data_IF_558149090796
#
_entry.id   IF_558149090796
#
_cell.length_a   1.000
_cell.length_b   1.000
_cell.length_c   1.000
_cell.angle_alpha   90.00
_cell.angle_beta   90.00
_cell.angle_gamma   90.00
#
_symmetry.space_group_name_H-M   'P 1'
#
loop_
_entity.id
_entity.type
_entity.pdbx_description
1 polymer ?
#
# COMPACT_ATOMS: atom_id res chain seq x y z
N UNK A 1 5.20 8.08 6.08
CA UNK A 1 5.64 7.06 5.25
C UNK A 1 7.17 8.10 6.16
N UNK A 2 8.32 7.41 6.34
CA UNK A 2 9.74 7.90 6.32
C UNK A 2 10.01 8.99 5.67
N UNK A 3 10.37 10.06 6.33
CA UNK A 3 10.60 11.40 5.52
C UNK A 3 11.47 11.44 4.56
N UNK A 4 12.45 10.70 4.84
CA UNK A 4 13.84 10.60 3.57
C UNK A 4 13.52 9.74 2.87
N UNK A 5 11.83 9.34 2.59
CA UNK A 5 11.90 8.56 1.47
C UNK A 5 10.50 9.34 1.17
N UNK A 6 10.45 10.55 1.18
CA UNK A 6 8.85 11.78 0.78
C UNK A 6 9.90 12.40 -0.10
N UNK A 7 9.25 12.05 -1.53
CA UNK A 7 10.18 13.49 -3.08
C UNK A 7 9.46 14.48 -2.70
N UNK A 8 10.27 15.62 -2.87
CA UNK A 8 9.52 16.73 -3.60
C UNK A 8 8.23 16.93 -4.30
N UNK A 9 7.41 17.55 -3.22
CA UNK A 9 5.97 17.41 -4.12
C UNK A 9 5.12 18.48 -3.78
N UNK A 10 4.44 18.57 -4.80
CA UNK A 10 3.20 20.07 -4.24
C UNK A 10 1.76 19.37 -4.08
N UNK A 11 1.87 17.87 -3.65
CA UNK A 11 0.92 16.88 -3.16
C UNK A 11 1.03 17.01 -1.44
N UNK A 12 -0.12 16.93 -1.18
CA UNK A 12 -0.29 16.95 0.34
C UNK A 12 0.27 15.55 1.20
N UNK A 13 1.54 16.47 1.84
CA UNK A 13 1.85 15.32 2.51
C UNK A 13 1.92 15.04 3.96
N UNK A 14 1.79 13.62 4.90
CA UNK A 14 2.07 13.22 6.30
C UNK A 14 2.54 12.63 6.40
N UNK A 15 3.00 13.17 7.97
CA UNK A 15 4.21 12.05 8.48
C UNK A 15 3.59 10.92 9.64
N UNK A 16 2.03 10.72 9.62
CA UNK A 16 1.53 9.97 10.11
C UNK A 16 0.04 9.46 9.24
N UNK A 17 0.28 8.42 9.62
CA UNK A 17 -1.30 7.71 8.50
C UNK A 17 -2.45 8.62 9.36
N UNK A 18 -2.24 8.37 10.42
CA UNK A 18 -3.69 8.61 11.14
C UNK A 18 -4.43 10.22 11.04
N UNK A 19 -3.03 10.84 10.46
CA UNK A 19 -2.83 12.52 10.27
C UNK A 19 -4.27 12.73 8.91
N UNK A 20 -4.55 11.56 7.94
CA UNK A 20 -5.60 11.21 6.83
C UNK A 20 -6.00 10.38 6.76
N UNK A 21 -6.31 9.11 7.85
CA UNK A 21 -7.17 8.77 7.42
C UNK A 21 -8.60 8.92 7.42
N UNK A 22 -9.45 10.09 7.76
CA UNK A 22 -10.94 10.31 8.10
C UNK A 22 -10.78 11.69 6.84
N UNK A 23 -9.68 11.53 5.81
CA UNK A 23 -10.38 12.18 4.66
C UNK A 23 -10.34 11.51 3.37
N UNK A 24 -9.85 10.19 3.54
CA UNK A 24 -9.56 9.28 2.71
C UNK A 24 -10.50 8.35 2.52
N UNK A 25 -10.95 7.71 1.06
CA UNK A 25 -11.77 6.65 0.88
C UNK A 25 -11.22 5.56 0.42
N UNK A 26 -9.57 5.62 -0.14
CA UNK A 26 -8.83 4.66 0.01
C UNK A 26 -7.00 4.57 0.22
N UNK A 27 -6.41 4.02 1.00
CA UNK A 27 -5.43 3.86 1.19
C UNK A 27 -4.52 2.36 0.57
N UNK A 28 -3.29 2.86 -0.53
CA UNK A 28 -2.77 2.03 -1.09
C UNK A 28 -1.39 2.01 -0.46
N UNK A 29 -1.24 0.59 0.27
CA UNK A 29 -0.05 0.33 1.00
C UNK A 29 1.16 -0.01 -0.12
N UNK A 30 2.43 0.41 -0.05
CA UNK A 30 3.61 -0.34 -0.87
C UNK A 30 4.70 -0.69 0.14
N UNK A 31 5.03 -1.72 -0.68
CA UNK A 31 6.41 -3.09 0.24
C UNK A 31 7.37 -1.93 0.62
N UNK A 32 7.37 -2.44 1.52
CA UNK A 32 9.01 -1.70 2.31
C UNK A 32 10.07 -2.77 1.42
N UNK A 33 10.58 -1.98 0.73
CA UNK A 33 11.52 -2.71 0.46
C UNK A 33 13.08 -2.01 1.06
N UNK A 34 13.34 -2.40 2.16
CA UNK A 34 14.64 -1.76 3.21
C UNK A 34 15.71 -2.15 2.20
N UNK A 35 15.60 -3.67 1.51
CA UNK A 35 16.74 -3.85 0.78
C UNK A 35 17.65 -3.08 -0.44
N UNK A 36 16.79 -2.15 -0.94
CA UNK A 36 17.21 -1.57 -1.61
C UNK A 36 17.21 0.02 -1.71
N UNK A 37 17.50 0.43 -0.18
CA UNK A 37 17.98 2.17 0.10
C UNK A 37 19.24 2.24 0.67
N UNK A 38 20.02 2.86 0.12
CA UNK A 38 21.49 3.23 0.29
C UNK A 38 21.97 3.41 1.85
N UNK A 39 21.02 3.91 2.32
CA UNK A 39 21.18 4.11 3.80
C UNK A 39 19.86 3.67 4.54
N UNK A 40 20.39 3.16 5.69
CA UNK A 40 19.98 2.14 6.97
C UNK A 40 19.24 3.44 7.61
N UNK A 41 17.67 3.45 7.68
CA UNK A 41 16.64 4.06 8.25
C UNK A 41 16.32 3.50 9.45
N UNK A 42 16.15 1.81 9.26
CA UNK A 42 15.80 1.41 10.38
C UNK A 42 16.75 0.02 10.70
N UNK A 43 16.43 -0.26 11.95
CA UNK A 43 17.37 -1.81 12.22
C UNK A 43 17.17 -2.86 11.75
N UNK A 44 15.81 -2.80 11.61
CA UNK A 44 15.08 -4.37 10.77
C UNK A 44 13.95 -3.86 10.26
N UNK A 45 13.04 -4.82 9.44
CA UNK A 45 11.59 -4.32 9.22
C UNK A 45 10.59 -4.66 10.52
N UNK A 46 11.27 -5.10 11.59
CA UNK A 46 9.90 -5.40 12.45
C UNK A 46 9.94 -3.60 12.73
N UNK A 47 11.08 -2.76 12.97
CA UNK A 47 11.44 -1.20 13.40
C UNK A 47 10.34 -0.41 12.19
N UNK A 48 10.69 -0.59 11.15
CA UNK A 48 9.07 -0.52 9.70
C UNK A 48 8.07 -0.73 10.35
N UNK A 49 7.38 -2.20 10.93
CA UNK A 49 6.22 -2.46 11.11
C UNK A 49 5.82 -1.73 12.07
N UNK A 50 6.12 -1.65 13.15
CA UNK A 50 6.00 -0.79 14.23
C UNK A 50 5.28 0.45 13.97
N UNK A 51 5.96 1.22 12.95
CA UNK A 51 5.42 2.68 12.50
C UNK A 51 4.62 2.72 11.51
N UNK A 52 4.63 1.63 10.29
CA UNK A 52 4.37 2.06 9.20
C UNK A 52 3.44 0.79 8.94
N UNK A 53 3.11 -0.45 9.62
CA UNK A 53 2.46 -1.63 8.94
C UNK A 53 0.80 -0.94 8.98
N UNK A 54 -0.27 -1.69 8.15
CA UNK A 54 -1.28 -1.12 8.29
C UNK A 54 -2.32 -2.45 9.20
N UNK A 55 -2.52 -2.11 10.44
CA UNK A 55 -3.17 -3.38 11.18
C UNK A 55 -5.08 -2.99 11.02
N UNK A 56 -5.40 -3.83 11.79
CA UNK A 56 -6.94 -3.44 11.74
C UNK A 56 -7.31 -2.80 12.52
N UNK A 57 -6.60 -2.84 13.80
CA UNK A 57 -6.58 -1.77 14.88
C UNK A 57 -6.48 -0.44 14.49
N UNK A 58 -5.26 0.21 13.93
CA UNK A 58 -5.24 1.10 13.12
C UNK A 58 -6.40 1.69 12.19
N UNK A 59 -6.59 1.00 11.67
CA UNK A 59 -7.76 0.54 10.44
C UNK A 59 -9.12 1.07 11.37
N UNK A 60 -9.60 0.62 12.20
CA UNK A 60 -10.68 0.34 12.65
C UNK A 60 -11.36 0.28 12.25
N UNK A 61 -13.04 0.80 12.75
CA UNK A 61 -14.28 0.91 11.82
C UNK A 61 -14.38 1.90 10.80
N UNK A 62 -13.59 2.28 10.39
CA UNK A 62 -12.92 3.46 8.87
C UNK A 62 -13.79 2.24 7.66
N UNK A 63 -14.43 3.08 7.00
CA UNK A 63 -14.74 3.17 5.63
C UNK A 63 -13.86 3.27 4.77
N UNK A 64 -13.05 2.23 4.65
CA UNK A 64 -11.54 3.14 3.77
C UNK A 64 -10.99 1.88 2.69
N UNK A 65 -11.36 1.44 2.19
CA UNK A 65 -10.25 0.58 1.09
C UNK A 65 -8.84 0.11 1.07
N UNK A 66 -8.42 -0.52 1.38
CA UNK A 66 -6.81 -1.08 1.42
C UNK A 66 -6.29 -1.73 0.13
N UNK A 67 -5.32 -0.84 -0.28
CA UNK A 67 -4.91 -1.81 -1.96
C UNK A 67 -3.65 -1.87 -1.50
N UNK A 68 -3.13 -2.68 -2.59
CA UNK A 68 -0.99 -2.97 -2.04
C UNK A 68 -0.77 -3.64 -3.53
N UNK A 69 0.00 -3.30 -4.44
CA UNK A 69 0.33 -3.57 -5.58
C UNK A 69 1.41 -4.73 -5.87
N UNK A 70 2.05 -5.50 -4.45
CA UNK A 70 2.50 -6.93 -4.47
C UNK A 70 3.67 -6.78 -4.57
N UNK A 71 5.02 -7.85 -3.98
CA UNK A 71 4.04 -8.70 -2.89
C UNK A 71 4.16 -7.95 -2.04
N UNK A 72 3.36 -8.30 -1.21
CA UNK A 72 3.04 -8.01 0.31
C UNK A 72 3.67 -8.50 1.19
N UNK A 73 4.17 -7.71 1.96
CA UNK A 73 5.35 -8.49 3.30
C UNK A 73 4.49 -8.16 4.50
N UNK A 74 4.14 -9.58 4.77
CA UNK A 74 3.07 -9.97 5.83
C UNK A 74 3.72 -9.53 7.33
N UNK A 75 2.76 -8.75 7.97
CA UNK A 75 2.92 -8.26 9.11
C UNK A 75 4.20 -7.37 9.35
N UNK A 76 4.31 -6.50 8.05
CA UNK A 76 5.60 -5.57 7.91
C UNK A 76 4.63 -4.10 7.09
N UNK A 77 3.82 -4.68 5.77
CA UNK A 77 3.10 -3.56 5.08
C UNK A 77 1.85 -3.69 5.60
N UNK A 78 1.01 -4.71 5.73
CA UNK A 78 0.04 -4.70 5.84
C UNK A 78 0.01 -6.39 6.98
N UNK A 79 -0.89 -6.58 8.02
CA UNK A 79 -0.84 -7.33 9.14
C UNK A 79 -2.28 -8.12 8.47
N UNK A 80 -1.60 -9.35 9.04
CA UNK A 80 -2.22 -10.79 8.67
C UNK A 80 -3.75 -11.10 8.79
N UNK A 81 -4.30 -10.35 9.87
CA UNK A 81 -5.66 -10.15 9.54
C UNK A 81 -6.44 -9.00 8.84
N UNK A 82 -5.36 -8.01 8.69
CA UNK A 82 -6.21 -6.97 7.61
C UNK A 82 -6.61 -7.37 6.13
N UNK A 83 -4.81 -8.32 5.88
CA UNK A 83 -5.13 -9.06 4.59
C UNK A 83 -6.58 -9.73 4.56
N UNK A 84 -7.59 -10.53 5.26
CA UNK A 84 -8.45 -11.06 5.80
C UNK A 84 -9.45 -10.03 5.87
N UNK A 85 -9.43 -8.83 5.99
CA UNK A 85 -10.32 -7.89 6.11
C UNK A 85 -11.42 -7.55 4.65
N UNK A 86 -12.54 -7.40 4.92
CA UNK A 86 -13.36 -6.97 3.86
C UNK A 86 -12.91 -5.92 2.53
N UNK A 87 -12.38 -5.21 3.57
CA UNK A 87 -11.94 -3.57 3.13
C UNK A 87 -10.68 -3.83 1.99
N UNK A 88 -9.49 -4.85 2.57
CA UNK A 88 -8.99 -5.20 1.73
C UNK A 88 -9.24 -5.56 0.53
N UNK A 89 -8.53 -4.81 -0.49
CA UNK A 89 -8.69 -5.74 -2.10
C UNK A 89 -7.52 -5.90 -3.14
N UNK A 90 -6.61 -6.20 -2.29
CA UNK A 90 -5.07 -6.74 -3.09
C UNK A 90 -4.96 -8.13 -3.70
N UNK A 91 -6.51 -8.69 -3.53
CA UNK A 91 -6.49 -9.61 -4.32
C UNK A 91 -7.44 -9.90 -5.45
N UNK A 92 -8.26 -9.00 -5.25
CA UNK A 92 -9.06 -8.07 -6.13
C UNK A 92 -8.51 -7.15 -7.71
N UNK A 93 -6.88 -6.43 -6.55
CA UNK A 93 -6.14 -6.24 -8.26
C UNK A 93 -5.31 -7.57 -8.94
N UNK A 94 -5.19 -8.23 -8.34
CA UNK A 94 -4.67 -9.36 -8.94
C UNK A 94 -5.07 -9.82 -9.94
N UNK A 95 -6.77 -9.79 -9.44
CA UNK A 95 -8.22 -10.78 -10.36
C UNK A 95 -8.34 -9.61 -11.59
N UNK A 96 -8.03 -8.00 -11.34
CA UNK A 96 -7.98 -6.79 -12.33
C UNK A 96 -7.64 -7.04 -13.06
N UNK A 97 -5.92 -7.14 -12.86
CA UNK A 97 -4.98 -6.61 -13.49
C UNK A 97 -4.86 -8.02 -14.95
N UNK A 98 -5.80 -9.52 -14.67
CA UNK A 98 -5.82 -10.36 -16.04
C UNK A 98 -6.65 -9.25 -16.76
N UNK A 99 -7.96 -8.49 -16.52
CA UNK A 99 -8.68 -8.07 -17.77
C UNK A 99 -8.22 -6.77 -17.77
N UNK A 100 -7.16 -6.15 -16.86
CA UNK A 100 -6.79 -4.98 -17.51
C UNK A 100 -5.52 -5.10 -18.91
N UNK A 101 -5.18 -6.37 -18.64
CA UNK A 101 -3.78 -6.65 -19.62
C UNK A 101 -5.04 -6.71 -20.88
N UNK A 102 -5.58 -7.84 -20.75
CA UNK A 102 -6.70 -8.47 -22.11
C UNK A 102 -6.96 -6.96 -22.69
N UNK A 103 -7.61 -5.99 -22.14
CA UNK A 103 -7.64 -4.82 -22.94
C UNK A 103 -7.35 -3.89 -23.53
N UNK A 104 -5.64 -3.66 -22.54
CA UNK A 104 -4.64 -3.26 -23.50
C UNK A 104 -4.18 -3.66 -24.82
N UNK A 105 -4.09 -5.08 -24.40
CA UNK A 105 -3.64 -5.92 -25.30
C UNK A 105 -4.54 -6.04 -27.05
N UNK A 106 -6.00 -5.95 -26.79
CA UNK A 106 -6.65 -6.15 -27.78
C UNK A 106 -6.64 -4.63 -28.40
N UNK A 107 -6.59 -3.31 -27.39
CA UNK A 107 -6.50 -1.81 -27.91
C UNK A 107 -5.24 -2.06 -28.99
N UNK A 108 -3.93 -2.55 -28.47
CA UNK A 108 -2.89 -2.31 -29.31
C UNK A 108 -3.36 -3.25 -30.64
N UNK A 109 -3.25 -4.45 -30.70
CA UNK A 109 -3.17 -5.75 -31.63
C UNK A 109 -4.38 -5.70 -32.37
N UNK A 110 -5.58 -4.92 -32.70
CA UNK A 110 -7.11 -5.63 -32.96
C UNK A 110 -7.55 -4.21 -33.15
N UNK A 111 -7.75 -2.90 -32.57
CA UNK A 111 -8.46 -2.03 -32.54
C UNK A 111 -7.39 -0.97 -33.19
N UNK A 112 -5.92 -0.66 -32.63
CA UNK A 112 -5.20 0.25 -33.77
C UNK A 112 -5.25 -0.12 -35.30
#
# INVERSE_FOLDING_TARGET
APEQFMPESDLPQYKNLEDVMDKVDVIMSLRAQLERHETELFEDYDDYARQYCITKERMGKRDILLLHPGPVMRNIDISDDMLKDARCKVLTQVKNGVFMRMAILKLLLLDA
#
